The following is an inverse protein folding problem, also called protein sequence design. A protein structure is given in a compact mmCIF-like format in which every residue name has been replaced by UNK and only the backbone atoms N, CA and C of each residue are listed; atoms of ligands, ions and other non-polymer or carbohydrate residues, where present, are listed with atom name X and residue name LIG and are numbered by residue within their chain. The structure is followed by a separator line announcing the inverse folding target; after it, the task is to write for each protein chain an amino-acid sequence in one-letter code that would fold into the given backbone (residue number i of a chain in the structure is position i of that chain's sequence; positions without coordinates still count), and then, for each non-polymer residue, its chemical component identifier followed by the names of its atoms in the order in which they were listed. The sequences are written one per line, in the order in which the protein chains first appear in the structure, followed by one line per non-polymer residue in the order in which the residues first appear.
data_IF_721102726269
#
_entry.id   IF_721102726269
#
_cell.length_a   1.000
_cell.length_b   1.000
_cell.length_c   1.000
_cell.angle_alpha   90.00
_cell.angle_beta   90.00
_cell.angle_gamma   90.00
#
_symmetry.space_group_name_H-M   'P 1'
#
loop_
_entity.id
_entity.type
_entity.pdbx_description
1 polymer ?
#
# COMPACT_ATOMS: atom_id res chain seq x y z
N UNK A 1 26.09 -0.15 -11.25
CA UNK A 1 25.06 -0.62 -10.83
C UNK A 1 23.92 0.07 -10.03
N UNK A 2 23.35 0.52 -10.65
CA UNK A 2 22.37 2.02 -10.06
C UNK A 2 21.16 1.02 -9.12
N UNK A 3 21.15 1.22 -8.06
CA UNK A 3 20.33 0.81 -7.23
C UNK A 3 18.68 1.81 -7.10
N UNK A 4 18.35 2.44 -7.97
CA UNK A 4 17.14 3.07 -7.58
C UNK A 4 16.69 2.40 -8.50
N UNK A 5 15.32 1.59 -8.77
CA UNK A 5 13.91 1.52 -9.73
C UNK A 5 13.34 2.74 -10.19
N UNK A 6 13.31 2.61 -10.93
CA UNK A 6 13.14 3.81 -12.11
C UNK A 6 11.75 4.27 -11.33
N UNK A 7 11.75 5.73 -11.29
CA UNK A 7 10.29 6.18 -10.65
C UNK A 7 9.32 5.76 -10.82
N UNK A 8 9.21 5.34 -11.95
CA UNK A 8 8.14 4.13 -12.21
C UNK A 8 7.30 3.07 -11.67
N UNK A 9 8.02 2.22 -11.34
CA UNK A 9 7.91 1.33 -10.45
C UNK A 9 7.89 1.78 -8.99
N UNK A 10 7.91 2.84 -8.07
CA UNK A 10 7.52 2.83 -6.64
C UNK A 10 5.95 4.13 -6.62
N UNK A 11 6.26 4.76 -7.88
CA UNK A 11 4.67 5.84 -8.10
C UNK A 11 3.40 4.90 -8.25
N UNK A 12 3.60 3.65 -8.97
CA UNK A 12 2.24 2.88 -9.14
C UNK A 12 1.69 2.27 -8.06
N UNK A 13 2.59 1.52 -7.10
CA UNK A 13 2.24 0.96 -6.16
C UNK A 13 1.23 2.17 -4.77
N UNK A 14 2.42 3.28 -4.93
CA UNK A 14 1.84 4.27 -4.71
C UNK A 14 0.31 4.77 -4.49
N UNK A 15 0.41 5.10 -6.03
CA UNK A 15 -0.74 5.29 -6.72
C UNK A 15 -2.64 4.22 -6.06
N UNK A 16 -2.07 3.05 -6.78
CA UNK A 16 -2.75 1.71 -6.31
C UNK A 16 -3.61 1.79 -4.89
N UNK A 17 -2.18 1.96 -4.14
CA UNK A 17 -2.43 2.21 -2.41
C UNK A 17 -3.71 3.87 -2.28
N UNK A 18 -3.23 4.31 -3.11
CA UNK A 18 -4.37 5.80 -2.70
C UNK A 18 -5.49 5.38 -3.23
N UNK A 19 -5.61 5.39 -4.64
CA UNK A 19 -7.01 4.65 -5.09
C UNK A 19 -7.80 3.49 -4.21
N UNK A 20 -7.28 2.25 -3.91
CA UNK A 20 -7.48 1.72 -2.85
C UNK A 20 -8.26 2.64 -1.95
N UNK A 21 -7.84 3.18 -0.78
CA UNK A 21 -8.20 3.64 -0.25
C UNK A 21 -9.28 4.82 0.21
N UNK A 22 -9.27 5.45 -1.08
CA UNK A 22 -10.39 6.35 -1.82
C UNK A 22 -11.55 5.66 -2.50
N UNK A 23 -11.44 3.92 -2.30
CA UNK A 23 -12.50 3.12 -2.93
C UNK A 23 -13.47 3.14 -1.51
N UNK A 24 -13.01 2.88 -0.49
CA UNK A 24 -13.74 3.16 0.41
C UNK A 24 -14.92 4.51 0.84
N UNK A 25 -15.46 4.19 2.12
CA UNK A 25 -16.11 5.73 1.91
C UNK A 25 -15.13 6.15 2.91
N UNK A 26 -15.50 7.95 2.40
CA UNK A 26 -16.92 8.25 2.18
C UNK A 26 -17.38 7.97 0.14
N UNK A 27 -16.91 7.89 -0.47
CA UNK A 27 -16.52 8.03 -1.85
C UNK A 27 -17.31 6.06 -2.69
N UNK A 28 -17.24 5.35 -1.85
CA UNK A 28 -17.28 3.96 -1.97
C UNK A 28 -17.84 3.29 -3.58
N UNK A 29 -17.00 4.22 -4.38
CA UNK A 29 -16.48 3.69 -5.70
C UNK A 29 -15.38 2.65 -6.11
N UNK A 30 -16.30 1.81 -6.59
CA UNK A 30 -15.75 0.37 -7.20
C UNK A 30 -14.71 0.81 -8.38
N UNK A 31 -14.62 1.51 -9.32
CA UNK A 31 -13.90 1.77 -10.12
C UNK A 31 -12.13 2.63 -9.87
N UNK A 32 -12.22 3.51 -8.42
CA UNK A 32 -10.73 3.39 -7.77
C UNK A 32 -10.18 2.54 -7.63
N UNK A 33 -11.12 0.92 -7.32
CA UNK A 33 -10.27 -0.02 -6.57
C UNK A 33 -9.86 -0.50 -8.06
N UNK A 34 -10.49 -0.96 -9.09
CA UNK A 34 -10.18 -1.61 -10.37
C UNK A 34 -8.97 -0.87 -10.87
N UNK A 35 -8.71 0.66 -11.01
CA UNK A 35 -7.90 1.49 -11.20
C UNK A 35 -6.48 1.30 -10.39
N UNK A 36 -6.74 0.79 -9.15
CA UNK A 36 -5.50 0.46 -8.25
C UNK A 36 -4.76 -0.73 -8.06
N UNK A 37 -6.26 -1.98 -8.18
CA UNK A 37 -5.45 -3.18 -8.66
C UNK A 37 -5.02 -3.69 -9.58
N UNK A 38 -5.70 -3.22 -11.21
CA UNK A 38 -5.45 -4.09 -12.17
C UNK A 38 -4.15 -3.62 -12.53
N UNK A 39 -3.85 -2.31 -12.34
CA UNK A 39 -2.16 -1.79 -13.35
C UNK A 39 -1.26 -2.25 -12.44
N UNK A 40 -1.45 -2.68 -10.92
CA UNK A 40 -0.49 -3.26 -10.19
C UNK A 40 -0.23 -4.25 -10.28
N UNK A 41 -1.61 -5.46 -10.69
CA UNK A 41 -1.51 -6.54 -10.93
C UNK A 41 -0.71 -7.19 -12.22
N UNK A 42 -1.00 -6.26 -13.13
CA UNK A 42 -0.19 -6.28 -14.57
C UNK A 42 1.51 -6.10 -14.33
N UNK A 43 1.92 -4.86 -13.44
CA UNK A 43 3.00 -4.71 -13.22
C UNK A 43 3.81 -5.94 -12.69
N UNK A 44 3.09 -6.72 -11.78
CA UNK A 44 3.77 -7.74 -11.16
C UNK A 44 3.95 -8.60 -11.75
N UNK A 45 2.68 -8.75 -12.64
CA UNK A 45 2.58 -10.29 -13.90
C UNK A 45 4.07 -9.92 -14.99
N UNK A 46 4.20 -8.54 -15.19
CA UNK A 46 5.75 -8.06 -15.88
C UNK A 46 6.57 -8.18 -15.25
N UNK A 47 6.93 -8.98 -13.98
CA UNK A 47 8.48 -8.72 -13.58
C UNK A 47 8.95 -10.20 -13.67
N UNK A 48 10.20 -10.59 -13.73
CA UNK A 48 10.91 -12.07 -14.16
C UNK A 48 10.72 -13.10 -13.71
N UNK A 49 10.84 -13.90 -13.81
CA UNK A 49 10.75 -15.09 -12.94
C UNK A 49 11.95 -15.04 -11.97
N UNK A 50 11.59 -15.90 -10.75
CA UNK A 50 13.37 -15.86 -9.59
C UNK A 50 13.02 -14.80 -8.75
N UNK A 51 14.04 -14.56 -7.41
CA UNK A 51 14.27 -14.14 -6.52
C UNK A 51 14.20 -12.59 -6.37
N UNK A 52 14.67 -12.36 -7.45
CA UNK A 52 14.89 -10.70 -8.28
C UNK A 52 13.23 -10.28 -8.52
N UNK A 53 12.59 -11.19 -9.33
CA UNK A 53 10.48 -10.65 -9.48
C UNK A 53 10.62 -10.94 -8.10
N UNK A 54 10.76 -12.01 -7.38
CA UNK A 54 9.33 -11.94 -6.47
C UNK A 54 9.80 -11.05 -5.39
N UNK A 55 10.73 -10.71 -5.14
CA UNK A 55 11.91 -9.14 -4.42
C UNK A 55 10.82 -8.19 -4.73
N UNK A 56 10.76 -7.72 -6.23
CA UNK A 56 10.29 -6.46 -6.52
C UNK A 56 8.43 -6.57 -6.48
N UNK A 57 8.37 -7.48 -6.55
CA UNK A 57 6.45 -8.19 -6.56
C UNK A 57 6.01 -7.65 -5.10
N UNK A 58 7.22 -8.28 -4.04
CA UNK A 58 6.98 -8.21 -3.27
C UNK A 58 6.99 -6.67 -2.17
N UNK A 59 8.02 -5.83 -2.68
CA UNK A 59 8.04 -4.36 -2.28
C UNK A 59 6.75 -3.45 -2.40
N UNK A 60 6.48 -4.18 -4.09
CA UNK A 60 4.97 -3.35 -4.65
C UNK A 60 3.64 -3.45 -3.45
N UNK A 61 3.76 -4.90 -3.57
CA UNK A 61 2.04 -5.26 -2.72
C UNK A 61 2.93 -4.40 -1.10
N UNK A 62 4.38 -4.48 -0.85
CA UNK A 62 4.06 -3.79 0.54
C UNK A 62 3.98 -2.41 0.78
N UNK A 63 4.63 -1.87 -0.48
CA UNK A 63 4.24 -0.37 -0.93
C UNK A 63 3.09 0.12 -0.45
N UNK A 64 1.97 -0.72 -1.84
CA UNK A 64 0.76 -0.45 -1.71
C UNK A 64 -0.32 -1.02 -0.52
N UNK A 65 0.10 -1.67 0.32
CA UNK A 65 -0.49 -1.77 1.70
C UNK A 65 0.03 -1.39 2.43
N UNK A 66 1.00 -0.70 2.67
CA UNK A 66 1.46 0.48 3.34
C UNK A 66 0.98 1.73 3.42
N UNK A 67 0.33 2.25 2.44
CA UNK A 67 0.08 3.61 2.20
C UNK A 67 -1.84 3.41 2.03
N UNK A 68 -2.34 1.95 1.74
CA UNK A 68 -3.61 2.03 1.45
C UNK A 68 -4.29 1.90 3.27
N UNK A 69 -3.46 0.58 4.29
CA UNK A 69 -3.69 0.29 5.20
C UNK A 69 -3.23 1.81 6.42
N UNK A 70 -2.31 1.96 6.21
CA UNK A 70 -1.49 3.30 7.09
C UNK A 70 -3.00 4.88 6.33
N UNK A 71 -3.31 4.83 5.20
CA UNK A 71 -4.28 5.59 5.45
C UNK A 71 -6.06 5.08 5.72
N UNK A 72 -6.33 3.85 5.68
CA UNK A 72 -7.59 3.46 5.69
C UNK A 72 -7.77 3.35 7.58
N UNK A 73 -6.51 3.36 8.49
CA UNK A 73 -6.37 2.59 9.88
C UNK A 73 -5.68 3.99 10.52
N UNK A 74 -5.80 5.04 10.26
CA UNK A 74 -4.90 6.28 10.93
C UNK A 74 -5.96 6.86 11.58
N UNK A 75 -7.02 6.37 11.53
CA UNK A 75 -8.36 6.78 13.04
C UNK A 75 -7.97 6.35 14.17
N UNK A 76 -7.19 4.54 14.39
CA UNK A 76 -7.17 4.10 15.49
C UNK A 76 -5.80 4.88 16.46
N UNK A 77 -5.24 5.13 15.56
CA UNK A 77 -3.97 6.22 16.38
C UNK A 77 -5.12 7.79 16.66
N UNK A 78 -5.38 8.22 16.12
CA UNK A 78 -6.43 9.88 16.22
C UNK A 78 -7.49 9.01 17.19
N UNK A 79 -7.86 8.25 17.05
CA UNK A 79 -9.20 7.73 18.70
C UNK A 79 -8.32 7.30 19.89
N UNK A 80 -7.12 6.48 19.91
CA UNK A 80 -7.33 6.10 21.03
C UNK A 80 -5.38 6.83 21.65
N UNK A 81 -4.96 7.60 20.88
CA UNK A 81 -3.42 8.28 21.42
C UNK A 81 -3.75 9.10 22.66
N UNK A 82 -5.18 9.79 22.64
CA UNK A 82 -5.49 10.40 24.30
C UNK A 82 -5.86 9.38 25.19
N UNK A 83 -6.08 7.97 25.39
CA UNK A 83 -5.93 6.95 25.85
C UNK A 83 -4.73 6.40 26.30
N UNK A 84 -4.05 6.27 25.72
CA UNK A 84 -2.59 5.96 25.67
C UNK A 84 -1.42 6.00 24.49
N UNK A 85 -0.21 6.02 24.99
CA UNK A 85 0.97 5.95 23.78
C UNK A 85 0.94 4.78 22.84
N UNK A 86 0.53 3.88 23.85
CA UNK A 86 0.36 2.35 23.00
C UNK A 86 -0.13 2.12 21.98
N UNK A 87 -1.55 3.23 21.41
CA UNK A 87 -1.69 3.16 20.42
C UNK A 87 -1.12 3.60 19.07
N UNK A 88 0.37 4.12 19.14
CA UNK A 88 1.14 4.88 17.94
C UNK A 88 1.91 3.42 17.44
N UNK A 89 2.70 2.43 18.12
CA UNK A 89 3.23 1.33 17.90
C UNK A 89 1.92 0.01 17.38
N UNK A 90 1.11 0.20 17.72
CA UNK A 90 -0.27 -1.04 17.58
C UNK A 90 -0.54 -0.74 16.17
N UNK A 91 -0.63 0.68 15.88
CA UNK A 91 -1.15 1.49 14.96
C UNK A 91 0.20 0.39 13.62
N UNK A 92 1.26 1.67 14.24
CA UNK A 92 2.56 0.64 13.23
C UNK A 92 2.78 -0.44 12.76
N UNK A 93 2.99 -1.35 14.04
CA UNK A 93 2.58 -2.93 13.86
C UNK A 93 1.51 -3.27 12.66
N UNK A 94 0.18 -2.97 13.17
CA UNK A 94 -0.98 -3.39 12.31
C UNK A 94 -1.30 -2.76 10.86
N UNK A 95 -0.30 -1.76 10.63
CA UNK A 95 0.11 -1.30 8.89
C UNK A 95 1.20 -2.51 8.24
N UNK A 96 2.42 -2.48 9.20
CA UNK A 96 3.48 -3.13 8.75
C UNK A 96 2.92 -4.63 8.50
N UNK A 97 1.99 -5.49 9.07
CA UNK A 97 1.96 -6.90 9.22
C UNK A 97 1.16 -6.71 8.33
N UNK A 98 -0.35 -5.86 7.78
CA UNK A 98 -1.75 -6.24 6.55
C UNK A 98 -0.82 -5.75 5.41
#
# INVERSE_FOLDING_TARGET
MTLSPPRGERALPVLAGLLLALSYPPARLLLPAFLGLVPLLVLIAGLPAGAAGRWRATRAGFLTGLVYFGLQLYWLVVALVDYSLLAVPAYLLTVLVL
#
